data_IF_561126196982
#
_entry.id   IF_561126196982
#
_cell.length_a   1.000
_cell.length_b   1.000
_cell.length_c   1.000
_cell.angle_alpha   90.00
_cell.angle_beta   90.00
_cell.angle_gamma   90.00
#
_symmetry.space_group_name_H-M   'P 1'
#
loop_
_entity.id
_entity.type
_entity.pdbx_description
1 polymer ?
2 water ?
#
# COMPACT_ATOMS: atom_id res chain seq x y z
N UNK A 1 -0.66 11.35 23.87
CA UNK A 1 -0.42 11.68 22.41
C UNK A 1 -1.69 11.55 21.60
N UNK A 2 -1.57 11.21 20.30
CA UNK A 2 -2.75 11.14 19.43
C UNK A 2 -2.70 9.90 18.58
N UNK A 3 -3.86 9.44 18.18
CA UNK A 3 -3.90 8.32 17.18
C UNK A 3 -4.64 8.82 15.93
N UNK A 4 -4.48 8.07 14.84
CA UNK A 4 -5.14 8.44 13.63
C UNK A 4 -5.03 7.35 12.60
N UNK A 5 -5.57 7.63 11.40
CA UNK A 5 -5.56 6.66 10.30
C UNK A 5 -4.91 7.35 9.12
N UNK A 6 -3.93 6.68 8.54
CA UNK A 6 -3.19 7.30 7.40
C UNK A 6 -4.13 7.41 6.19
N UNK A 7 -4.25 8.64 5.67
CA UNK A 7 -5.23 8.90 4.60
C UNK A 7 -4.60 8.57 3.23
N UNK A 8 -3.31 8.87 3.16
CA UNK A 8 -2.56 8.71 1.88
C UNK A 8 -1.09 8.80 2.24
N UNK A 9 -0.22 8.01 1.56
CA UNK A 9 1.21 8.24 1.79
C UNK A 9 1.90 7.94 0.47
N UNK A 10 2.69 8.88 -0.03
CA UNK A 10 3.33 8.67 -1.33
C UNK A 10 4.73 8.08 -0.94
N UNK A 11 4.87 6.76 -1.13
CA UNK A 11 6.14 6.07 -0.73
C UNK A 11 7.32 6.66 -1.52
N UNK A 12 7.10 6.96 -2.81
CA UNK A 12 8.18 7.50 -3.59
C UNK A 12 8.68 8.85 -3.03
N UNK A 13 7.74 9.74 -2.64
CA UNK A 13 8.07 11.06 -2.31
C UNK A 13 8.39 11.22 -0.81
N UNK A 14 8.04 10.18 -0.06
CA UNK A 14 8.31 10.15 1.42
C UNK A 14 7.45 11.03 2.32
N UNK A 15 6.19 11.24 1.94
CA UNK A 15 5.34 11.99 2.86
C UNK A 15 3.87 11.67 2.58
N UNK A 16 3.04 11.98 3.56
CA UNK A 16 1.58 11.67 3.49
C UNK A 16 0.83 12.51 4.52
N UNK A 17 -0.41 12.09 4.74
CA UNK A 17 -1.36 12.76 5.65
C UNK A 17 -2.05 11.75 6.49
N UNK A 18 -2.23 12.11 7.75
CA UNK A 18 -2.97 11.25 8.68
C UNK A 18 -4.28 11.97 9.03
N UNK A 19 -5.37 11.21 8.99
CA UNK A 19 -6.67 11.73 9.35
C UNK A 19 -6.90 11.57 10.87
N UNK A 20 -7.46 12.62 11.46
CA UNK A 20 -7.84 12.59 12.88
C UNK A 20 -9.34 12.80 12.99
N UNK A 21 -9.93 12.07 13.94
CA UNK A 21 -11.35 12.15 14.19
C UNK A 21 -11.76 13.54 14.67
N UNK A 22 -12.54 14.22 13.85
CA UNK A 22 -13.04 15.56 14.26
C UNK A 22 -11.95 16.62 14.33
N UNK A 23 -10.88 16.44 13.54
CA UNK A 23 -9.79 17.38 13.62
C UNK A 23 -9.10 17.50 12.22
N UNK A 24 -8.14 18.42 12.00
CA UNK A 24 -7.60 18.65 10.63
C UNK A 24 -6.60 17.51 10.37
N UNK A 25 -6.37 17.20 9.10
CA UNK A 25 -5.36 16.20 8.76
C UNK A 25 -4.01 16.72 9.20
N UNK A 26 -3.10 15.79 9.44
CA UNK A 26 -1.74 16.08 9.95
C UNK A 26 -0.73 15.64 8.92
N UNK A 27 0.21 16.51 8.55
CA UNK A 27 1.22 16.12 7.54
C UNK A 27 2.22 15.18 8.20
N UNK A 28 2.64 14.14 7.49
CA UNK A 28 3.74 13.30 8.04
C UNK A 28 4.87 13.04 7.01
N UNK A 29 6.11 13.32 7.44
CA UNK A 29 7.30 13.16 6.58
C UNK A 29 7.95 11.85 7.01
N UNK A 30 8.74 11.26 6.12
CA UNK A 30 9.20 9.94 6.44
C UNK A 30 10.20 10.02 7.58
N UNK A 31 10.85 11.19 7.74
CA UNK A 31 11.85 11.36 8.82
C UNK A 31 11.21 11.27 10.21
N UNK A 32 9.89 11.46 10.27
CA UNK A 32 9.09 11.35 11.51
C UNK A 32 8.69 9.96 11.92
N UNK A 33 8.93 8.95 11.07
CA UNK A 33 8.52 7.59 11.38
C UNK A 33 9.54 6.92 12.24
N UNK A 34 9.09 6.47 13.41
CA UNK A 34 10.01 5.76 14.35
C UNK A 34 10.64 4.49 13.73
N UNK A 35 11.86 4.14 14.13
CA UNK A 35 12.52 2.90 13.62
C UNK A 35 11.90 1.68 14.33
N UNK A 36 10.78 1.20 13.79
CA UNK A 36 10.17 -0.03 14.35
C UNK A 36 9.79 -1.06 13.25
N UNK A 37 10.55 -1.06 12.15
CA UNK A 37 10.33 -2.07 11.10
C UNK A 37 9.83 -1.48 9.79
N UNK A 38 9.16 -0.33 9.85
CA UNK A 38 8.52 0.22 8.59
C UNK A 38 9.14 1.59 8.26
N UNK A 39 9.63 1.76 7.01
CA UNK A 39 10.17 3.03 6.63
C UNK A 39 9.15 3.93 5.94
N UNK A 40 7.97 3.36 5.69
CA UNK A 40 6.89 4.09 5.04
C UNK A 40 5.60 3.89 5.80
N UNK A 41 4.59 4.72 5.43
CA UNK A 41 3.22 4.38 5.84
C UNK A 41 2.37 4.01 4.64
N UNK A 42 1.27 3.31 4.87
CA UNK A 42 0.33 2.96 3.83
C UNK A 42 -1.05 3.54 4.20
N UNK A 43 -1.80 3.97 3.19
CA UNK A 43 -3.19 4.34 3.41
C UNK A 43 -3.84 3.25 4.22
N UNK A 44 -4.57 3.63 5.27
CA UNK A 44 -5.24 2.65 6.10
C UNK A 44 -4.52 2.27 7.38
N UNK A 45 -3.17 2.44 7.40
CA UNK A 45 -2.46 2.22 8.67
C UNK A 45 -3.06 3.00 9.87
N UNK A 46 -3.19 2.31 11.01
CA UNK A 46 -3.48 2.99 12.28
C UNK A 46 -2.15 3.39 12.90
N UNK A 47 -2.03 4.66 13.31
CA UNK A 47 -0.74 5.15 13.84
C UNK A 47 -0.94 5.95 15.10
N UNK A 48 0.10 6.01 15.93
CA UNK A 48 0.11 7.00 16.98
C UNK A 48 1.17 8.12 16.66
N UNK A 49 1.07 9.34 17.19
CA UNK A 49 2.04 10.36 16.84
C UNK A 49 1.80 11.54 17.85
N UNK A 50 2.72 12.49 17.85
CA UNK A 50 2.55 13.77 18.52
C UNK A 50 2.56 14.82 17.41
N UNK A 51 2.21 16.04 17.81
CA UNK A 51 2.24 17.15 16.88
C UNK A 51 3.11 18.24 17.49
N UNK A 52 4.00 18.83 16.70
CA UNK A 52 4.79 19.94 17.25
C UNK A 52 5.00 20.92 16.13
N UNK A 53 5.44 22.14 16.47
CA UNK A 53 5.74 23.08 15.38
C UNK A 53 6.80 22.56 14.43
N UNK A 54 6.56 22.81 13.15
CA UNK A 54 7.33 22.16 12.11
C UNK A 54 7.68 23.16 11.04
N UNK A 55 8.52 22.75 10.10
CA UNK A 55 8.97 23.68 9.07
C UNK A 55 8.21 23.57 7.73
N UNK A 56 7.31 22.58 7.63
CA UNK A 56 6.82 22.17 6.30
C UNK A 56 5.66 22.96 5.63
N UNK A 57 4.82 23.64 6.42
CA UNK A 57 3.67 24.40 5.85
C UNK A 57 2.59 23.66 5.03
N UNK A 58 2.33 22.35 5.32
CA UNK A 58 1.27 21.44 4.76
C UNK A 58 0.24 21.03 5.81
N UNK A 59 0.05 21.94 6.74
CA UNK A 59 -0.81 21.70 7.89
C UNK A 59 0.05 21.34 9.11
N UNK A 60 -0.61 21.11 10.25
CA UNK A 60 0.08 20.67 11.49
C UNK A 60 0.90 19.44 11.13
N UNK A 61 2.02 19.26 11.78
CA UNK A 61 2.94 18.23 11.34
C UNK A 61 3.19 17.25 12.44
N UNK A 62 3.17 15.97 12.07
CA UNK A 62 3.29 14.87 13.02
C UNK A 62 4.80 14.61 13.27
N UNK A 63 5.08 14.19 14.51
CA UNK A 63 6.43 13.69 14.89
C UNK A 63 6.21 12.40 15.69
N UNK A 64 7.30 11.64 15.89
CA UNK A 64 7.25 10.49 16.72
C UNK A 64 6.11 9.54 16.29
N UNK A 65 6.13 9.15 15.00
CA UNK A 65 5.05 8.38 14.43
C UNK A 65 5.33 6.91 14.51
N UNK A 66 4.39 6.17 15.04
CA UNK A 66 4.58 4.70 15.13
C UNK A 66 3.37 3.96 14.54
N UNK A 67 3.62 2.91 13.74
CA UNK A 67 2.48 2.11 13.30
C UNK A 67 1.90 1.32 14.51
N UNK A 68 0.56 1.31 14.54
CA UNK A 68 -0.19 0.44 15.47
C UNK A 68 -0.64 -0.80 14.71
N UNK A 69 -1.46 -0.55 13.70
CA UNK A 69 -1.98 -1.63 12.82
C UNK A 69 -1.60 -1.33 11.38
N UNK A 70 -0.71 -2.11 10.76
CA UNK A 70 -0.49 -1.88 9.32
C UNK A 70 -1.77 -2.18 8.53
N UNK A 71 -1.96 -1.51 7.41
CA UNK A 71 -3.20 -1.62 6.60
C UNK A 71 -3.46 -3.07 6.19
N UNK A 72 -4.74 -3.40 6.36
CA UNK A 72 -5.34 -4.64 6.01
C UNK A 72 -6.05 -4.21 4.74
N UNK A 73 -5.18 -3.81 3.81
CA UNK A 73 -5.42 -3.49 2.41
C UNK A 73 -6.55 -4.34 1.83
N UNK B 1 3.93 -21.97 -12.58
CA UNK B 1 4.04 -21.33 -11.20
C UNK B 1 4.95 -20.06 -11.31
N UNK B 2 4.33 -18.92 -11.59
CA UNK B 2 5.14 -17.79 -11.97
C UNK B 2 5.45 -16.93 -10.78
N UNK B 3 6.39 -16.02 -10.95
CA UNK B 3 6.57 -14.92 -9.97
C UNK B 3 6.57 -13.63 -10.73
N UNK B 4 6.22 -12.57 -10.04
CA UNK B 4 6.38 -11.27 -10.70
C UNK B 4 6.26 -10.13 -9.70
N UNK B 5 6.26 -8.90 -10.20
CA UNK B 5 6.21 -7.78 -9.27
C UNK B 5 5.02 -6.87 -9.73
N UNK B 6 4.16 -6.49 -8.82
CA UNK B 6 3.00 -5.69 -9.21
C UNK B 6 3.45 -4.28 -9.68
N UNK B 7 3.01 -3.85 -10.90
CA UNK B 7 3.40 -2.57 -11.50
C UNK B 7 2.54 -1.46 -10.94
N UNK B 8 1.25 -1.77 -10.77
CA UNK B 8 0.25 -0.86 -10.18
C UNK B 8 -1.01 -1.68 -9.88
N UNK B 9 -1.81 -1.16 -8.97
CA UNK B 9 -3.06 -1.78 -8.68
C UNK B 9 -4.01 -0.67 -8.35
N UNK B 10 -5.05 -0.52 -9.16
CA UNK B 10 -6.10 0.52 -8.96
C UNK B 10 -7.09 -0.01 -7.91
N UNK B 11 -6.90 0.38 -6.67
CA UNK B 11 -7.73 -0.14 -5.54
C UNK B 11 -9.21 0.16 -5.77
N UNK B 12 -9.51 1.32 -6.36
CA UNK B 12 -10.95 1.70 -6.49
C UNK B 12 -11.60 0.80 -7.49
N UNK B 13 -10.90 0.52 -8.60
CA UNK B 13 -11.45 -0.26 -9.68
C UNK B 13 -11.17 -1.79 -9.56
N UNK B 14 -10.38 -2.15 -8.59
CA UNK B 14 -10.16 -3.59 -8.31
C UNK B 14 -9.33 -4.39 -9.32
N UNK B 15 -8.39 -3.74 -9.98
CA UNK B 15 -7.51 -4.50 -10.88
C UNK B 15 -6.20 -3.81 -11.08
N UNK B 16 -5.22 -4.60 -11.52
CA UNK B 16 -3.88 -4.04 -11.77
C UNK B 16 -3.12 -4.96 -12.75
N UNK B 17 -1.80 -4.75 -12.79
CA UNK B 17 -0.93 -5.60 -13.66
C UNK B 17 0.29 -6.00 -12.92
N UNK B 18 0.74 -7.20 -13.27
CA UNK B 18 1.94 -7.81 -12.68
C UNK B 18 3.01 -7.86 -13.81
N UNK B 19 4.23 -7.42 -13.48
CA UNK B 19 5.36 -7.35 -14.42
C UNK B 19 6.08 -8.70 -14.25
N UNK B 20 6.51 -9.28 -15.38
CA UNK B 20 7.27 -10.51 -15.38
C UNK B 20 8.58 -10.29 -16.03
N UNK B 21 9.62 -10.95 -15.49
CA UNK B 21 11.01 -10.76 -16.05
C UNK B 21 11.04 -11.33 -17.46
N UNK B 22 11.34 -10.52 -18.46
CA UNK B 22 11.44 -11.01 -19.84
C UNK B 22 10.14 -11.51 -20.50
N UNK B 23 8.98 -11.06 -19.98
CA UNK B 23 7.75 -11.68 -20.46
C UNK B 23 6.65 -10.63 -20.41
N UNK B 24 5.45 -10.98 -20.86
CA UNK B 24 4.40 -9.96 -20.98
C UNK B 24 3.91 -9.61 -19.56
N UNK B 25 3.30 -8.41 -19.42
CA UNK B 25 2.60 -8.14 -18.16
C UNK B 25 1.32 -8.99 -18.09
N UNK B 26 0.79 -9.21 -16.89
CA UNK B 26 -0.39 -10.02 -16.71
C UNK B 26 -1.47 -9.29 -15.88
N UNK B 27 -2.72 -9.24 -16.37
CA UNK B 27 -3.79 -8.59 -15.66
C UNK B 27 -4.08 -9.32 -14.38
N UNK B 28 -4.42 -8.61 -13.32
CA UNK B 28 -4.83 -9.30 -12.04
C UNK B 28 -6.05 -8.56 -11.51
N UNK B 29 -7.08 -9.33 -11.18
CA UNK B 29 -8.34 -8.71 -10.70
C UNK B 29 -8.43 -8.98 -9.20
N UNK B 30 -9.20 -8.16 -8.46
CA UNK B 30 -9.24 -8.38 -7.00
C UNK B 30 -9.73 -9.78 -6.61
N UNK B 31 -10.59 -10.36 -7.44
CA UNK B 31 -11.24 -11.68 -7.09
C UNK B 31 -10.18 -12.78 -7.10
N UNK B 32 -9.01 -12.47 -7.67
CA UNK B 32 -7.82 -13.40 -7.79
C UNK B 32 -6.90 -13.49 -6.65
N UNK B 33 -6.99 -12.55 -5.68
CA UNK B 33 -5.97 -12.34 -4.70
C UNK B 33 -6.21 -13.22 -3.48
N UNK B 34 -5.24 -14.12 -3.20
CA UNK B 34 -5.24 -15.07 -2.06
C UNK B 34 -4.58 -14.42 -0.85
N UNK B 35 -5.37 -13.75 -0.02
CA UNK B 35 -4.80 -12.98 1.08
C UNK B 35 -5.60 -13.26 2.32
N UNK B 36 -4.87 -13.69 3.35
CA UNK B 36 -5.45 -13.98 4.64
C UNK B 36 -6.34 -12.78 4.95
N UNK B 37 -5.77 -11.58 4.88
CA UNK B 37 -6.51 -10.36 5.14
C UNK B 37 -6.46 -9.35 4.01
N UNK B 38 -5.58 -9.52 3.02
CA UNK B 38 -5.53 -8.54 1.90
C UNK B 38 -6.82 -8.54 1.12
N UNK B 39 -7.26 -7.34 0.69
CA UNK B 39 -8.22 -7.23 -0.42
C UNK B 39 -7.58 -6.54 -1.64
N UNK B 40 -6.46 -5.87 -1.45
CA UNK B 40 -5.78 -5.19 -2.58
C UNK B 40 -4.29 -5.55 -2.70
N UNK B 41 -3.71 -5.14 -3.83
CA UNK B 41 -2.26 -5.23 -4.05
C UNK B 41 -1.73 -3.82 -4.11
N UNK B 42 -0.44 -3.71 -3.88
CA UNK B 42 0.34 -2.51 -4.01
C UNK B 42 1.46 -2.59 -5.02
N UNK B 43 1.69 -1.46 -5.67
CA UNK B 43 2.85 -1.33 -6.49
C UNK B 43 4.13 -1.81 -5.73
N UNK B 44 4.83 -2.75 -6.33
CA UNK B 44 6.08 -3.30 -5.77
C UNK B 44 5.89 -4.64 -5.04
N UNK B 45 4.66 -5.03 -4.77
CA UNK B 45 4.42 -6.36 -4.15
C UNK B 45 5.07 -7.44 -5.01
N UNK B 46 5.80 -8.35 -4.37
CA UNK B 46 6.27 -9.50 -5.11
C UNK B 46 5.26 -10.60 -4.93
N UNK B 47 4.85 -11.19 -6.04
CA UNK B 47 3.72 -12.13 -5.98
C UNK B 47 4.08 -13.47 -6.65
N UNK B 48 3.50 -14.55 -6.16
CA UNK B 48 3.45 -15.79 -6.98
C UNK B 48 2.04 -15.96 -7.53
N UNK B 49 1.89 -16.65 -8.65
CA UNK B 49 0.57 -16.83 -9.26
C UNK B 49 0.64 -17.83 -10.40
N UNK B 50 -0.52 -18.20 -10.86
CA UNK B 50 -0.66 -19.00 -12.10
C UNK B 50 -1.40 -18.13 -13.12
N UNK B 51 -1.32 -18.49 -14.40
CA UNK B 51 -2.06 -17.74 -15.43
C UNK B 51 -3.24 -18.61 -15.88
N UNK B 52 -4.42 -18.01 -15.90
CA UNK B 52 -5.67 -18.72 -16.27
C UNK B 52 -6.06 -18.25 -17.66
N UNK B 53 -6.30 -19.18 -18.61
CA UNK B 53 -6.67 -18.70 -19.93
C UNK B 53 -7.95 -17.86 -19.88
N UNK B 54 -8.04 -16.92 -20.82
CA UNK B 54 -9.19 -16.06 -20.94
C UNK B 54 -10.39 -16.91 -21.31
N UNK B 55 -11.54 -16.50 -20.77
CA UNK B 55 -12.84 -17.14 -21.10
C UNK B 55 -13.81 -16.10 -21.59
N UNK B 56 -14.84 -16.52 -22.35
CA UNK B 56 -15.90 -15.62 -22.73
C UNK B 56 -15.30 -14.36 -23.38
N UNK B 57 -14.22 -14.56 -24.09
CA UNK B 57 -13.72 -13.49 -24.95
C UNK B 57 -12.69 -12.64 -24.29
N UNK B 58 -12.60 -12.76 -22.96
CA UNK B 58 -11.68 -11.92 -22.20
C UNK B 58 -10.28 -12.52 -22.23
N UNK B 59 -9.28 -11.68 -21.92
CA UNK B 59 -7.88 -12.12 -21.94
C UNK B 59 -7.53 -13.01 -20.73
N UNK B 60 -6.32 -13.56 -20.73
CA UNK B 60 -5.79 -14.39 -19.59
C UNK B 60 -5.61 -13.54 -18.34
N UNK B 61 -5.65 -14.18 -17.19
CA UNK B 61 -5.48 -13.36 -16.01
C UNK B 61 -4.69 -14.13 -14.99
N UNK B 62 -4.10 -13.41 -14.05
CA UNK B 62 -3.37 -14.00 -12.96
C UNK B 62 -4.36 -14.62 -11.98
N UNK B 63 -4.08 -15.87 -11.52
CA UNK B 63 -4.94 -16.48 -10.47
C UNK B 63 -4.05 -17.06 -9.33
N UNK B 64 -4.67 -17.37 -8.20
CA UNK B 64 -3.90 -17.83 -7.00
C UNK B 64 -2.78 -16.82 -6.68
N UNK B 65 -3.15 -15.52 -6.62
CA UNK B 65 -2.14 -14.52 -6.47
C UNK B 65 -1.84 -14.38 -5.02
N UNK B 66 -0.58 -14.65 -4.69
CA UNK B 66 -0.16 -14.55 -3.27
C UNK B 66 0.95 -13.54 -3.13
N UNK B 67 0.79 -12.59 -2.19
CA UNK B 67 1.82 -11.58 -1.93
C UNK B 67 2.84 -12.27 -1.05
N UNK B 68 4.00 -12.57 -1.62
CA UNK B 68 5.06 -13.26 -0.81
C UNK B 68 5.99 -12.20 -0.17
N UNK B 69 6.10 -11.00 -0.77
CA UNK B 69 6.90 -9.94 -0.25
C UNK B 69 6.14 -8.61 -0.42
N UNK B 70 5.49 -8.11 0.62
CA UNK B 70 4.78 -6.84 0.48
C UNK B 70 5.67 -5.67 -0.04
N UNK B 71 5.08 -4.65 -0.67
CA UNK B 71 5.92 -3.62 -1.34
C UNK B 71 6.79 -3.02 -0.24
N UNK B 72 8.11 -2.88 -0.47
CA UNK B 72 9.05 -2.50 0.60
C UNK B 72 8.35 -1.27 1.22
N UNK B 73 8.19 -1.25 2.56
CA UNK B 73 7.36 -0.21 3.21
C UNK B 73 7.88 0.16 4.62
#
# INVERSE_FOLDING_TARGET
MQKGRVKWFNAEKGYGFIEREGDTDVFVHYTAINAKGFRTLNEGDIVTFDVEPGRNGKGPQAVNVTVVEPARR
MQKGRVKWFNAEKGYGFIEREGDTDVFVHYTAINAKGFRTLNEGDIVTFDVEPGRNGKGPQAVNVTVVEPARR
#
